data_IF_129018665744
#
_entry.id   IF_129018665744
#
_cell.length_a   1.000
_cell.length_b   1.000
_cell.length_c   1.000
_cell.angle_alpha   90.00
_cell.angle_beta   90.00
_cell.angle_gamma   90.00
#
_symmetry.space_group_name_H-M   'P 1'
#
loop_
_entity.id
_entity.type
_entity.pdbx_description
1 polymer ?
#
# COMPACT_ATOMS: atom_id res chain seq x y z
N UNK A 1 -5.77 -13.27 -2.49
CA UNK A 1 -4.70 -12.81 -3.15
C UNK A 1 -4.23 -11.47 -2.37
N UNK A 2 -2.79 -11.98 -1.97
CA UNK A 2 -1.66 -11.52 -1.37
C UNK A 2 -1.24 -9.96 -2.20
N UNK A 3 -1.91 -8.76 -2.05
CA UNK A 3 -1.78 -7.65 -2.82
C UNK A 3 -0.67 -7.46 -3.68
N UNK A 4 0.48 -7.52 -2.81
CA UNK A 4 2.22 -7.53 -2.75
C UNK A 4 2.68 -7.92 -4.94
N UNK A 5 1.92 -9.35 -4.86
CA UNK A 5 2.39 -10.31 -5.97
C UNK A 5 0.97 -10.83 -7.00
N UNK A 6 0.15 -9.98 -6.54
CA UNK A 6 -1.34 -9.88 -7.46
C UNK A 6 -1.37 -10.01 -9.33
N UNK A 7 -0.28 -8.99 -9.57
CA UNK A 7 -0.46 -8.57 -10.80
C UNK A 7 0.65 -10.13 -11.77
N UNK A 8 1.23 -10.26 -10.70
CA UNK A 8 2.12 -11.45 -11.32
C UNK A 8 1.55 -12.43 -11.49
N UNK A 9 0.83 -13.15 -10.29
CA UNK A 9 0.43 -14.23 -10.25
C UNK A 9 -1.20 -13.92 -11.20
N UNK A 10 -1.44 -13.03 -11.09
CA UNK A 10 -2.52 -12.68 -12.13
C UNK A 10 -2.22 -13.32 -14.00
N UNK A 11 -1.22 -13.06 -14.20
CA UNK A 11 -0.52 -12.81 -15.25
C UNK A 11 -0.11 -14.82 -15.54
N UNK A 12 0.38 -15.08 -14.60
CA UNK A 12 0.41 -16.67 -14.98
C UNK A 12 -0.79 -17.13 -14.94
N UNK A 13 -2.05 -17.14 -13.95
CA UNK A 13 -3.97 -17.55 -14.32
C UNK A 13 -3.83 -17.12 -15.34
N UNK A 14 -3.90 -16.16 -16.35
CA UNK A 14 -4.19 -15.86 -17.89
C UNK A 14 -3.79 -16.48 -18.51
N UNK A 15 -2.71 -16.92 -18.21
CA UNK A 15 -1.90 -17.90 -19.38
C UNK A 15 -2.61 -19.56 -19.19
N UNK A 16 -2.93 -19.57 -18.34
CA UNK A 16 -3.37 -21.23 -17.55
C UNK A 16 -4.94 -21.64 -17.81
N UNK A 17 -5.45 -20.45 -17.50
CA UNK A 17 -7.04 -20.45 -17.50
C UNK A 17 -7.53 -18.73 -18.09
N UNK A 18 -8.64 -18.52 -19.26
CA UNK A 18 -9.15 -17.12 -19.37
C UNK A 18 -9.80 -17.22 -17.92
N UNK A 19 -9.45 -16.36 -16.79
CA UNK A 19 -10.42 -15.66 -15.58
C UNK A 19 -11.19 -14.86 -16.10
N UNK A 20 -12.99 -14.94 -15.37
CA UNK A 20 -13.56 -13.63 -15.54
C UNK A 20 -13.07 -11.90 -15.77
N UNK A 21 -12.50 -11.14 -17.07
CA UNK A 21 -12.25 -9.79 -16.56
C UNK A 21 -12.58 -9.00 -15.12
N UNK A 22 -13.42 -9.34 -14.60
CA UNK A 22 -13.68 -8.54 -13.37
C UNK A 22 -13.03 -8.80 -11.79
N UNK A 23 -12.21 -10.04 -12.08
CA UNK A 23 -11.17 -10.38 -11.55
C UNK A 23 -9.53 -10.16 -11.69
N UNK A 24 -9.63 -9.41 -12.80
CA UNK A 24 -8.41 -8.69 -13.27
C UNK A 24 -8.64 -7.32 -12.97
N UNK A 25 -9.55 -7.23 -13.38
CA UNK A 25 -9.95 -5.07 -12.74
C UNK A 25 -9.91 -5.11 -11.37
N UNK A 26 -10.31 -6.17 -10.31
CA UNK A 26 -10.49 -6.43 -8.71
C UNK A 26 -8.99 -5.90 -8.26
N UNK A 27 -8.30 -7.10 -8.80
CA UNK A 27 -6.98 -7.49 -8.57
C UNK A 27 -5.91 -5.76 -9.21
N UNK A 28 -6.14 -5.47 -10.04
CA UNK A 28 -5.61 -3.98 -10.76
C UNK A 28 -6.11 -2.75 -9.06
N UNK A 29 -7.16 -2.98 -8.85
CA UNK A 29 -7.74 -1.67 -7.91
C UNK A 29 -7.59 -1.89 -7.20
N UNK A 30 -6.83 -3.11 -6.27
CA UNK A 30 -6.77 -3.75 -5.14
C UNK A 30 -4.98 -3.04 -4.86
N UNK A 31 -4.38 -3.55 -5.84
CA UNK A 31 -3.01 -2.90 -6.33
C UNK A 31 -2.34 -1.35 -5.82
N UNK A 32 -3.62 -0.99 -6.57
CA UNK A 32 -3.22 1.11 -6.96
C UNK A 32 -4.02 1.51 -5.48
N UNK A 33 -4.81 0.94 -4.61
CA UNK A 33 -5.65 1.21 -4.17
C UNK A 33 -4.46 0.88 -2.68
N UNK A 34 -3.57 -0.31 -2.01
CA UNK A 34 -2.66 -0.44 -1.59
C UNK A 34 -1.48 0.27 -1.64
N UNK A 35 -1.13 0.69 -3.07
CA UNK A 35 -0.30 2.11 -3.17
C UNK A 35 -0.56 3.27 -2.37
N UNK A 36 -1.75 3.54 -2.55
CA UNK A 36 -2.10 4.98 -2.60
C UNK A 36 -2.18 4.93 -1.09
N UNK A 37 -2.83 4.10 -0.30
CA UNK A 37 -2.65 3.64 1.49
C UNK A 37 -1.43 4.20 1.90
N UNK A 38 -0.22 3.38 1.36
CA UNK A 38 0.84 3.21 2.07
C UNK A 38 1.82 4.51 1.36
N UNK A 39 1.54 5.28 0.09
CA UNK A 39 2.61 6.77 -0.27
C UNK A 39 1.54 7.40 0.75
N UNK A 40 0.37 7.67 0.49
CA UNK A 40 -0.45 8.67 2.10
C UNK A 40 0.03 8.45 3.22
N UNK A 41 0.19 6.88 3.74
CA UNK A 41 0.83 6.55 5.09
C UNK A 41 2.22 7.72 5.00
N UNK A 42 2.70 7.04 4.03
CA UNK A 42 4.51 7.80 4.03
C UNK A 42 4.38 9.10 4.07
N UNK A 43 3.67 10.09 2.93
CA UNK A 43 3.67 10.93 2.93
C UNK A 43 3.40 12.11 4.28
N UNK A 44 2.41 11.49 5.28
CA UNK A 44 1.92 11.64 6.40
C UNK A 44 2.95 11.83 7.40
N UNK A 45 3.72 10.55 7.40
CA UNK A 45 4.45 10.18 8.38
C UNK A 45 5.87 10.78 8.40
N UNK A 46 6.33 11.43 7.00
CA UNK A 46 7.13 12.55 6.05
C UNK A 46 7.05 13.79 6.69
N UNK A 47 5.83 14.50 6.46
CA UNK A 47 5.48 15.67 7.18
C UNK A 47 5.61 16.12 8.60
N UNK A 48 5.21 14.79 9.26
CA UNK A 48 5.29 14.88 11.13
C UNK A 48 7.20 14.68 11.36
N UNK A 49 7.76 13.69 10.55
CA UNK A 49 9.14 13.57 10.95
C UNK A 49 9.83 14.51 10.64
N UNK A 50 10.14 15.65 9.75
CA UNK A 50 10.45 16.61 9.15
C UNK A 50 10.57 17.73 10.27
N UNK A 51 9.50 17.62 11.06
CA UNK A 51 9.94 18.46 12.17
C UNK A 51 9.96 18.06 13.23
N UNK A 52 10.63 16.59 13.53
CA UNK A 52 11.28 16.23 14.57
C UNK A 52 13.00 16.28 14.78
N UNK A 53 13.44 17.23 15.00
CA UNK A 53 15.38 17.31 15.40
C UNK A 53 15.43 16.62 17.34
N UNK A 54 16.77 15.32 16.90
CA UNK A 54 16.89 15.10 18.24
C UNK A 54 16.34 13.79 19.60
N UNK A 55 15.51 13.88 18.77
CA UNK A 55 14.58 11.91 19.18
C UNK A 55 14.67 11.26 18.39
N UNK A 56 14.99 9.91 18.32
CA UNK A 56 14.72 8.82 17.72
C UNK A 56 13.23 8.64 18.10
N UNK A 57 12.56 8.71 16.88
CA UNK A 57 11.34 8.57 16.59
C UNK A 57 10.44 6.92 17.09
N UNK A 58 10.04 6.66 18.15
CA UNK A 58 9.45 4.96 18.37
C UNK A 58 8.23 4.45 17.46
N UNK A 59 8.09 3.17 17.40
CA UNK A 59 7.32 2.52 16.91
C UNK A 59 5.80 2.90 16.95
N UNK A 60 5.38 3.18 18.68
CA UNK A 60 4.15 3.94 18.39
C UNK A 60 3.88 5.28 18.24
N UNK A 61 5.03 5.87 18.39
CA UNK A 61 4.91 7.46 17.74
C UNK A 61 4.92 7.77 16.33
N UNK A 62 5.12 7.14 15.57
CA UNK A 62 5.55 6.96 13.82
C UNK A 62 3.69 6.53 14.35
N UNK A 63 2.68 5.69 14.27
CA UNK A 63 1.81 4.86 14.24
C UNK A 63 0.69 5.85 14.81
N UNK A 64 0.90 7.08 15.86
CA UNK A 64 0.16 8.23 15.92
C UNK A 64 -0.23 9.07 15.23
N UNK A 65 1.44 9.47 13.90
CA UNK A 65 1.36 10.25 13.12
C UNK A 65 0.94 10.22 11.92
N UNK A 66 0.07 8.89 11.92
CA UNK A 66 -0.51 8.42 10.83
C UNK A 66 -2.05 9.08 11.06
N UNK A 67 -2.76 9.15 12.38
CA UNK A 67 -3.87 9.46 12.64
C UNK A 67 -3.88 11.00 12.85
N UNK A 68 -2.81 11.77 12.98
CA UNK A 68 -3.07 12.81 13.51
C UNK A 68 -2.79 13.68 12.14
N UNK A 69 -4.53 14.95 12.41
CA UNK A 69 -4.85 15.48 11.11
C UNK A 69 -3.97 16.00 10.46
#
# INVERSE_FOLDING_TARGET
>A
LVPFFAPLLMFLRMTAVSPPAWQVASSMLLMLATIAVITWAAARIYRVGILMYGKRPTFPEIIRWVGRP
#
